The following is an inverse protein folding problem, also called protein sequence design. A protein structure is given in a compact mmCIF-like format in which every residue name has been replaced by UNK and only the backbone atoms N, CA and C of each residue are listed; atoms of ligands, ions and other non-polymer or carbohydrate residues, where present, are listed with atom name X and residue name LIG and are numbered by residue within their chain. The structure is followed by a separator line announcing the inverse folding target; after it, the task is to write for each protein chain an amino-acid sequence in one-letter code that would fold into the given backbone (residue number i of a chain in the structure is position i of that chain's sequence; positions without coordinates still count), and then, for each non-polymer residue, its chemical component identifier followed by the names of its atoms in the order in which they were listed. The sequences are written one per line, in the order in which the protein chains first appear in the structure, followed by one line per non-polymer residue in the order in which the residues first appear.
data_IF_977783785439
#
_entry.id   IF_977783785439
#
_cell.length_a   1.000
_cell.length_b   1.000
_cell.length_c   1.000
_cell.angle_alpha   90.00
_cell.angle_beta   90.00
_cell.angle_gamma   90.00
#
_symmetry.space_group_name_H-M   'P 1'
#
loop_
_entity.id
_entity.type
_entity.pdbx_description
1 polymer ?
#
# COMPACT_ATOMS: atom_id res chain seq x y z
N UNK A 1 -12.29 2.89 -9.03
CA UNK A 1 -11.36 3.93 -10.18
C UNK A 1 -9.98 3.54 -9.90
N UNK A 2 -8.81 3.57 -10.79
CA UNK A 2 -7.85 3.72 -10.16
C UNK A 2 -6.94 4.49 -10.61
N UNK A 3 -6.15 5.17 -10.04
CA UNK A 3 -5.54 6.44 -9.93
C UNK A 3 -4.07 6.22 -10.78
N UNK A 4 -4.39 5.95 -11.90
CA UNK A 4 -3.79 5.73 -13.14
C UNK A 4 -3.15 6.31 -14.11
N UNK A 5 -2.20 6.77 -14.56
CA UNK A 5 -1.74 7.66 -15.97
C UNK A 5 -1.18 6.59 -16.77
N UNK A 6 -0.57 7.28 -18.32
CA UNK A 6 -0.92 6.78 -19.29
C UNK A 6 0.65 5.21 -18.99
N UNK A 7 1.51 6.12 -18.35
CA UNK A 7 3.14 5.37 -17.75
C UNK A 7 2.54 3.80 -17.13
N UNK A 8 1.67 4.19 -15.98
CA UNK A 8 1.58 3.42 -15.30
C UNK A 8 0.56 2.04 -16.39
N UNK A 9 -0.42 2.10 -17.11
CA UNK A 9 -0.81 1.67 -18.00
C UNK A 9 0.20 0.95 -19.18
N UNK A 10 1.27 1.24 -19.60
CA UNK A 10 2.66 1.06 -20.41
C UNK A 10 3.30 0.28 -19.47
N UNK A 11 3.88 -0.09 -17.84
CA UNK A 11 4.30 -0.59 -17.30
C UNK A 11 3.59 -1.99 -17.60
N UNK A 12 2.19 -2.38 -16.83
CA UNK A 12 1.53 -3.11 -17.10
C UNK A 12 1.33 -4.12 -18.67
N UNK A 13 1.96 -3.11 -19.89
CA UNK A 13 1.29 -3.78 -21.22
C UNK A 13 2.69 -4.17 -21.45
N UNK A 14 3.76 -3.78 -21.25
CA UNK A 14 5.09 -4.19 -21.38
C UNK A 14 5.35 -5.48 -20.89
N UNK A 15 5.10 -5.80 -19.35
CA UNK A 15 4.97 -7.07 -18.54
C UNK A 15 4.47 -7.92 -20.10
N UNK A 16 3.03 -7.18 -19.92
CA UNK A 16 2.14 -8.47 -20.30
C UNK A 16 2.51 -8.78 -22.07
N UNK A 17 2.71 -7.91 -22.55
CA UNK A 17 3.89 -7.89 -24.27
C UNK A 17 4.96 -9.43 -24.09
N UNK A 18 5.92 -9.13 -23.18
CA UNK A 18 6.68 -9.98 -23.09
C UNK A 18 6.57 -11.66 -22.49
N UNK A 19 5.07 -11.34 -21.83
CA UNK A 19 4.97 -13.31 -21.09
C UNK A 19 3.66 -13.11 -22.03
N UNK A 20 3.72 -13.38 -23.00
CA UNK A 20 2.43 -13.82 -23.68
C UNK A 20 1.92 -15.54 -23.53
N UNK A 21 2.59 -16.42 -23.21
CA UNK A 21 1.88 -17.56 -23.15
C UNK A 21 1.45 -17.49 -21.53
N UNK A 22 1.03 -16.38 -20.22
CA UNK A 22 0.65 -16.23 -19.50
C UNK A 22 -1.12 -15.74 -19.79
N UNK A 23 -2.13 -16.03 -19.21
CA UNK A 23 -3.46 -15.69 -19.35
C UNK A 23 -3.53 -14.25 -18.01
N UNK A 24 -4.33 -13.75 -18.98
CA UNK A 24 -4.29 -12.20 -18.35
C UNK A 24 -5.72 -12.42 -17.41
N UNK A 25 -5.62 -12.36 -16.32
CA UNK A 25 -6.78 -12.15 -15.52
C UNK A 25 -7.50 -11.14 -14.80
N UNK A 26 -8.40 -10.73 -14.85
CA UNK A 26 -9.62 -10.10 -14.25
C UNK A 26 -8.92 -9.63 -13.39
N UNK A 27 -9.30 -8.07 -12.61
CA UNK A 27 -9.49 -7.63 -11.86
C UNK A 27 -10.70 -8.12 -10.98
N UNK A 28 -10.50 -8.76 -9.51
CA UNK A 28 -11.43 -8.83 -8.27
C UNK A 28 -12.10 -7.62 -8.19
N UNK A 29 -13.25 -7.66 -7.98
CA UNK A 29 -13.67 -6.39 -6.72
C UNK A 29 -13.11 -6.12 -5.63
N UNK A 30 -13.06 -4.59 -5.25
CA UNK A 30 -11.88 -4.72 -4.06
C UNK A 30 -12.99 -4.76 -2.68
N UNK A 31 -14.40 -4.93 -2.84
CA UNK A 31 -15.06 -4.61 -1.60
C UNK A 31 -15.46 -6.48 -1.06
N UNK A 32 -15.44 -7.51 -0.60
CA UNK A 32 -15.29 -8.28 0.04
C UNK A 32 -16.27 -9.12 0.26
N UNK A 33 -16.34 -10.11 0.85
CA UNK A 33 -18.02 -11.04 1.22
C UNK A 33 -17.71 -11.40 2.30
N UNK A 34 -16.46 -11.27 2.63
CA UNK A 34 -15.49 -12.38 3.66
C UNK A 34 -14.73 -11.87 4.52
N UNK A 35 -13.76 -12.12 5.77
CA UNK A 35 -13.40 -11.45 6.78
C UNK A 35 -12.15 -10.50 6.54
N UNK A 36 -12.07 -10.16 5.37
CA UNK A 36 -10.90 -9.08 4.52
C UNK A 36 -11.48 -8.06 4.46
N UNK A 37 -13.03 -7.59 4.59
CA UNK A 37 -13.12 -6.34 4.05
C UNK A 37 -13.07 -6.27 2.88
N UNK A 38 -11.56 -5.85 2.28
CA UNK A 38 -11.58 -5.34 0.78
C UNK A 38 -10.03 -6.71 0.63
N UNK A 39 -10.22 -6.79 -0.89
CA UNK A 39 -8.73 -7.40 -1.62
C UNK A 39 -7.61 -6.60 -1.11
N UNK A 40 -6.94 -7.13 -0.20
CA UNK A 40 -5.39 -6.80 0.40
C UNK A 40 -4.32 -7.41 -0.37
N UNK A 41 -4.54 -8.82 -1.05
CA UNK A 41 -3.74 -9.40 -1.91
C UNK A 41 -3.90 -10.06 -3.30
N UNK A 42 -3.66 -10.10 -4.77
CA UNK A 42 -4.30 -10.84 -5.76
C UNK A 42 -4.58 -12.01 -5.42
N UNK A 43 -3.80 -13.19 -4.30
CA UNK A 43 -3.48 -14.36 -4.43
C UNK A 43 -4.76 -14.63 -3.39
N UNK A 44 -5.74 -14.01 -2.70
CA UNK A 44 -7.11 -13.96 -2.01
C UNK A 44 -8.37 -14.47 -3.66
N UNK A 45 -8.25 -14.10 -4.66
CA UNK A 45 -8.28 -14.64 -5.61
C UNK A 45 -8.27 -15.79 -6.65
N UNK A 46 -6.43 -16.40 -6.45
CA UNK A 46 -6.11 -16.83 -7.26
C UNK A 46 -5.27 -18.09 -6.43
N UNK A 47 -5.51 -18.30 -5.41
CA UNK A 47 -5.62 -19.26 -4.17
C UNK A 47 -5.97 -20.28 -4.77
N UNK A 48 -7.06 -20.56 -5.34
CA UNK A 48 -7.70 -21.50 -5.89
C UNK A 48 -7.42 -22.19 -7.00
N UNK A 49 -6.47 -21.39 -8.12
CA UNK A 49 -5.61 -22.30 -8.84
C UNK A 49 -3.98 -22.58 -8.52
N UNK A 50 -3.66 -22.65 -7.37
CA UNK A 50 -2.61 -22.87 -7.16
C UNK A 50 -2.98 -24.85 -5.93
N UNK A 51 -4.41 -24.60 -5.41
CA UNK A 51 -4.79 -25.99 -5.24
C UNK A 51 -5.35 -26.89 -6.23
N UNK A 52 -6.26 -26.45 -7.16
CA UNK A 52 -6.27 -26.99 -8.18
C UNK A 52 -5.83 -27.05 -9.47
N UNK A 53 -4.92 -26.49 -9.96
CA UNK A 53 -4.18 -26.16 -10.71
C UNK A 53 -4.81 -26.38 -11.93
N UNK A 54 -5.85 -25.78 -12.33
CA UNK A 54 -6.76 -25.80 -13.42
C UNK A 54 -6.61 -24.76 -14.35
N UNK A 55 -5.03 -23.97 -14.35
CA UNK A 55 -4.64 -22.77 -15.03
C UNK A 55 -3.05 -22.99 -14.98
N UNK A 56 -2.44 -23.17 -16.19
CA UNK A 56 -1.06 -23.09 -15.97
C UNK A 56 -0.26 -22.07 -15.58
N UNK A 57 -0.67 -20.29 -15.96
CA UNK A 57 -0.10 -19.40 -15.76
C UNK A 57 -1.25 -18.30 -15.63
N UNK A 58 -0.74 -17.59 -14.56
CA UNK A 58 -1.44 -16.25 -14.68
C UNK A 58 -0.96 -14.76 -14.56
N UNK A 59 -1.31 -13.30 -15.37
CA UNK A 59 -0.65 -12.47 -15.08
C UNK A 59 -2.12 -11.66 -14.57
N UNK A 60 -1.83 -10.55 -13.38
CA UNK A 60 -3.30 -10.04 -12.99
C UNK A 60 -2.59 -8.60 -12.30
N UNK A 61 -3.73 -7.79 -12.65
CA UNK A 61 -2.92 -6.02 -12.15
C UNK A 61 -4.63 -5.89 -11.15
N UNK A 62 -4.39 -5.44 -9.88
CA UNK A 62 -5.47 -6.09 -8.47
C UNK A 62 -4.81 -4.48 -7.93
N UNK A 63 -6.05 -3.82 -7.69
CA UNK A 63 -5.89 -2.85 -6.85
C UNK A 63 -6.36 -3.61 -5.58
N UNK A 64 -5.16 -2.91 -4.69
CA UNK A 64 -5.13 -3.48 -2.85
C UNK A 64 -5.49 -2.34 -1.89
N UNK A 65 -6.62 -2.53 -1.23
CA UNK A 65 -6.44 -1.92 0.37
C UNK A 65 -5.50 -3.15 1.43
N UNK A 66 -4.65 -2.54 1.87
CA UNK A 66 -4.12 -3.45 2.91
C UNK A 66 -4.41 -3.28 4.22
N UNK A 67 -4.57 -1.65 4.34
CA UNK A 67 -4.81 -1.19 5.97
C UNK A 67 -5.85 -0.05 5.49
N UNK A 68 -6.88 0.37 6.55
CA UNK A 68 -7.54 1.52 6.42
C UNK A 68 -6.50 2.58 7.49
N UNK A 69 -6.43 2.07 8.80
CA UNK A 69 -6.14 3.14 9.54
C UNK A 69 -4.59 2.91 9.99
N UNK A 70 -3.84 1.99 9.77
CA UNK A 70 -2.51 1.67 10.01
C UNK A 70 -1.74 2.72 8.61
N UNK A 71 -1.22 3.30 8.96
CA UNK A 71 -0.17 3.87 7.84
C UNK A 71 1.12 3.87 8.90
N UNK A 72 2.14 3.54 8.40
CA UNK A 72 3.59 3.70 9.28
C UNK A 72 3.93 4.97 7.76
N UNK A 73 4.61 5.63 9.06
CA UNK A 73 4.54 7.07 8.20
C UNK A 73 6.29 7.04 8.47
N UNK A 74 7.23 6.17 9.07
CA UNK A 74 8.75 6.23 8.91
C UNK A 74 8.87 5.36 7.34
N UNK A 75 7.83 4.71 7.30
CA UNK A 75 8.42 4.22 5.50
C UNK A 75 7.65 5.01 4.52
N UNK A 76 8.65 6.08 3.73
CA UNK A 76 7.42 6.76 3.23
C UNK A 76 7.35 5.95 1.72
N UNK A 77 7.44 4.32 1.44
CA UNK A 77 7.06 3.55 0.49
C UNK A 77 5.92 3.02 1.05
N UNK A 78 5.27 3.47 2.40
CA UNK A 78 3.66 2.60 3.05
C UNK A 78 2.58 3.30 2.40
N UNK A 79 2.10 2.31 1.56
CA UNK A 79 0.91 2.83 1.30
C UNK A 79 -0.52 1.69 1.70
N UNK A 80 -1.55 2.45 2.32
CA UNK A 80 -2.79 2.05 2.40
C UNK A 80 -3.46 1.28 1.64
N UNK A 81 -3.27 1.99 -0.16
CA UNK A 81 -3.93 1.46 -0.81
C UNK A 81 -3.13 1.72 -1.83
N UNK A 82 -2.79 0.79 -2.78
CA UNK A 82 -1.70 0.63 -4.35
C UNK A 82 -2.78 -0.42 -4.98
N UNK A 83 -1.78 0.06 -6.53
CA UNK A 83 -2.22 -1.00 -7.51
C UNK A 83 -0.84 -1.61 -7.14
N UNK A 84 -1.30 -3.59 -7.76
CA UNK A 84 0.06 -4.10 -7.48
C UNK A 84 -0.68 -4.94 -8.93
N UNK A 85 1.06 -5.59 -9.17
CA UNK A 85 1.16 -6.25 -10.52
C UNK A 85 1.39 -7.70 -9.86
N UNK A 86 1.11 -8.78 -10.62
CA UNK A 86 1.29 -10.38 -10.20
C UNK A 86 1.30 -11.17 -11.19
N UNK A 87 2.33 -12.10 -11.41
CA UNK A 87 2.72 -12.88 -12.04
C UNK A 87 3.22 -14.14 -11.81
N UNK A 88 1.93 -15.61 -12.32
CA UNK A 88 1.88 -16.39 -11.33
C UNK A 88 2.04 -17.56 -12.42
N UNK A 89 2.82 -18.64 -11.54
CA UNK A 89 2.98 -20.08 -11.99
C UNK A 89 2.62 -21.29 -11.22
N UNK A 90 1.19 -21.60 -12.01
CA UNK A 90 0.39 -22.69 -10.99
C UNK A 90 1.17 -24.25 -11.22
N UNK A 91 1.75 -24.49 -12.28
CA UNK A 91 2.54 -25.33 -12.31
C UNK A 91 3.76 -25.86 -11.36
N UNK A 92 4.04 -26.95 -10.57
CA UNK A 92 4.73 -27.36 -9.88
C UNK A 92 6.29 -28.15 -10.57
N UNK A 93 7.34 -26.74 -10.70
CA UNK A 93 8.26 -26.73 -11.41
C UNK A 93 9.69 -26.22 -10.90
N UNK A 94 10.82 -26.10 -11.45
CA UNK A 94 11.89 -25.43 -10.76
C UNK A 94 11.60 -23.88 -11.98
N UNK A 95 11.28 -23.03 -10.76
CA UNK A 95 10.60 -21.32 -10.75
C UNK A 95 11.81 -20.88 -11.54
N UNK A 96 13.63 -21.11 -11.39
CA UNK A 96 14.46 -19.93 -11.50
C UNK A 96 14.11 -19.36 -12.39
N UNK A 97 14.14 -19.81 -13.91
CA UNK A 97 14.02 -19.53 -14.98
C UNK A 97 12.75 -18.27 -15.29
N UNK A 98 11.80 -18.52 -14.65
CA UNK A 98 10.45 -17.96 -15.02
C UNK A 98 10.70 -16.63 -14.18
N UNK A 99 11.61 -16.58 -12.99
CA UNK A 99 11.81 -15.90 -12.11
C UNK A 99 13.22 -14.50 -12.67
N UNK A 100 13.86 -15.12 -13.07
CA UNK A 100 14.79 -14.31 -13.97
C UNK A 100 14.29 -13.88 -15.09
N UNK A 101 13.41 -14.41 -15.93
CA UNK A 101 12.16 -13.58 -17.22
C UNK A 101 12.03 -12.69 -16.57
N UNK A 102 11.41 -12.62 -15.54
CA UNK A 102 10.31 -11.50 -14.91
C UNK A 102 11.14 -10.69 -14.26
N UNK A 103 12.10 -10.52 -13.72
CA UNK A 103 13.34 -9.88 -12.97
C UNK A 103 13.96 -9.04 -14.69
N UNK A 104 14.64 -9.79 -15.39
CA UNK A 104 15.17 -8.90 -16.32
C UNK A 104 14.00 -7.70 -17.06
N UNK A 105 12.47 -8.27 -17.38
CA UNK A 105 11.41 -7.08 -17.73
C UNK A 105 11.40 -6.32 -16.84
N UNK A 106 11.52 -6.50 -15.68
CA UNK A 106 10.87 -5.20 -14.22
C UNK A 106 12.52 -4.56 -14.75
N UNK A 107 13.50 -5.09 -14.84
CA UNK A 107 14.84 -4.08 -14.35
C UNK A 107 14.69 -3.15 -15.81
N UNK A 108 14.27 -3.82 -16.90
CA UNK A 108 14.15 -2.72 -18.37
C UNK A 108 13.07 -1.65 -18.27
N UNK A 109 12.01 -2.06 -17.52
CA UNK A 109 11.02 -0.91 -17.24
C UNK A 109 11.56 0.23 -16.20
N UNK A 110 12.48 -0.42 -15.56
CA UNK A 110 12.58 0.50 -14.28
C UNK A 110 14.28 1.18 -14.45
N UNK A 111 15.02 0.71 -15.81
CA UNK A 111 16.44 0.81 -16.24
C UNK A 111 17.37 0.75 -14.59
N UNK A 112 17.03 -0.01 -14.20
CA UNK A 112 18.01 -0.40 -12.83
C UNK A 112 18.31 -1.81 -12.66
N UNK A 113 19.51 -2.58 -12.45
CA UNK A 113 19.64 -4.04 -12.15
C UNK A 113 19.02 -4.24 -10.91
N UNK A 114 18.51 -5.15 -10.62
CA UNK A 114 17.74 -5.93 -9.53
C UNK A 114 18.21 -6.68 -9.32
N UNK A 115 18.23 -6.79 -7.60
CA UNK A 115 18.81 -7.94 -6.76
C UNK A 115 17.60 -8.65 -6.37
N UNK A 116 17.74 -10.63 -5.75
CA UNK A 116 17.07 -10.95 -5.21
C UNK A 116 17.47 -11.57 -4.25
N UNK A 117 16.24 -11.32 -2.98
CA UNK A 117 16.90 -11.75 -1.26
C UNK A 117 16.62 -13.52 -1.70
N UNK A 118 17.58 -14.05 -0.92
CA UNK A 118 16.69 -15.42 -0.88
C UNK A 118 17.43 -15.84 0.31
N UNK A 119 16.42 -16.94 0.87
CA UNK A 119 17.38 -17.68 1.88
C UNK A 119 18.23 -18.47 2.03
N UNK A 120 19.32 -18.55 2.82
CA UNK A 120 20.45 -19.49 2.87
C UNK A 120 19.75 -20.69 3.02
N UNK A 121 18.52 -20.60 3.62
CA UNK A 121 18.57 -22.51 3.90
C UNK A 121 18.04 -22.97 2.59
N UNK A 122 17.89 -22.57 1.12
CA UNK A 122 17.30 -22.56 -0.05
C UNK A 122 18.07 -22.24 -1.19
N UNK A 123 19.33 -22.11 -1.21
CA UNK A 123 20.74 -21.43 -1.85
C UNK A 123 21.07 -22.37 -3.17
N UNK A 124 20.79 -23.98 -2.81
CA UNK A 124 20.90 -24.40 -3.84
C UNK A 124 19.85 -25.04 -5.04
N UNK A 125 18.35 -24.24 -4.18
CA UNK A 125 17.86 -24.27 -5.64
C UNK A 125 18.37 -22.83 -6.74
N UNK A 126 18.80 -22.16 -6.14
CA UNK A 126 19.34 -21.32 -7.04
C UNK A 126 20.51 -21.45 -7.80
N UNK A 127 21.43 -22.05 -7.94
CA UNK A 127 22.70 -22.38 -8.63
C UNK A 127 23.29 -21.90 -9.70
N UNK A 128 21.82 -22.44 -10.55
CA UNK A 128 22.38 -21.89 -11.99
C UNK A 128 21.41 -20.00 -12.35
N UNK A 129 21.37 -19.31 -11.65
CA UNK A 129 20.57 -18.42 -11.39
C UNK A 129 21.33 -17.43 -11.74
N UNK A 130 21.08 -16.60 -13.31
CA UNK A 130 21.79 -15.39 -13.91
C UNK A 130 21.24 -14.63 -13.56
N UNK A 131 21.33 -13.92 -12.31
CA UNK A 131 21.30 -12.26 -11.79
C UNK A 131 22.11 -12.26 -10.41
N UNK A 132 21.53 -10.75 -10.03
CA UNK A 132 22.15 -10.83 -9.01
C UNK A 132 21.43 -11.18 -7.67
N UNK A 133 21.90 -12.22 -6.83
CA UNK A 133 21.40 -12.63 -5.80
C UNK A 133 22.39 -11.96 -4.48
N UNK A 134 21.26 -11.97 -3.07
CA UNK A 134 21.88 -12.08 -2.04
C UNK A 134 21.30 -12.99 -0.88
N UNK A 135 22.38 -13.73 -0.42
CA UNK A 135 22.11 -14.66 0.54
C UNK A 135 21.59 -13.96 2.00
N UNK A 136 20.45 -14.03 2.59
CA UNK A 136 19.82 -13.70 3.92
C UNK A 136 20.12 -14.88 4.95
N UNK A 137 20.36 -14.54 6.58
CA UNK A 137 19.91 -15.68 7.32
C UNK A 137 17.98 -15.96 7.74
N UNK A 138 17.60 -14.79 7.40
CA UNK A 138 16.33 -14.06 7.57
C UNK A 138 15.13 -15.19 6.75
N UNK A 139 14.93 -16.32 7.07
CA UNK A 139 13.68 -16.53 6.37
C UNK A 139 12.82 -16.36 6.81
N UNK A 140 12.11 -15.60 6.00
CA UNK A 140 10.46 -15.17 5.68
C UNK A 140 9.61 -16.79 5.00
N UNK A 141 9.20 -17.05 5.63
CA UNK A 141 7.99 -18.26 5.52
C UNK A 141 6.91 -17.55 5.40
N UNK A 142 5.79 -18.06 4.74
CA UNK A 142 4.50 -17.24 4.73
C UNK A 142 3.72 -18.91 4.74
N UNK A 143 2.28 -18.18 5.54
CA UNK A 143 1.20 -19.10 6.36
C UNK A 143 0.40 -18.98 5.17
N UNK A 144 0.37 -20.29 4.08
CA UNK A 144 -0.84 -20.10 3.18
C UNK A 144 -1.96 -21.73 4.15
N UNK A 145 -3.03 -21.37 4.70
CA UNK A 145 -3.47 -22.47 5.21
C UNK A 145 -4.06 -23.20 4.67
N UNK A 146 -4.91 -22.91 3.27
CA UNK A 146 -5.31 -23.93 2.43
C UNK A 146 -4.53 -24.48 1.69
N UNK A 147 -3.12 -23.60 1.16
CA UNK A 147 -2.01 -24.47 0.10
C UNK A 147 -1.30 -25.25 0.87
N UNK A 148 -1.37 -26.53 0.53
CA UNK A 148 -0.13 -27.69 1.71
C UNK A 148 1.54 -27.25 1.13
N UNK A 149 2.15 -27.45 1.74
CA UNK A 149 3.97 -27.60 1.69
C UNK A 149 4.11 -26.17 2.23
N UNK A 150 5.54 -26.21 2.16
CA UNK A 150 6.42 -24.97 2.65
C UNK A 150 6.40 -23.74 1.66
N UNK A 151 6.33 -22.62 2.23
CA UNK A 151 5.89 -21.25 1.45
C UNK A 151 7.70 -20.28 1.67
N UNK A 152 7.69 -20.00 0.80
CA UNK A 152 9.16 -19.16 0.78
C UNK A 152 8.96 -17.97 0.07
N UNK A 153 9.08 -16.68 1.05
CA UNK A 153 8.98 -15.24 0.36
C UNK A 153 10.59 -14.58 -0.14
N UNK A 154 10.44 -14.46 -1.31
CA UNK A 154 11.78 -13.55 -1.88
C UNK A 154 11.62 -12.06 -2.24
N UNK A 155 12.65 -11.58 -1.56
CA UNK A 155 12.34 -10.11 -1.92
C UNK A 155 13.03 -9.72 -3.12
N UNK A 156 12.45 -8.32 -4.08
CA UNK A 156 13.37 -8.36 -4.94
C UNK A 156 13.51 -6.50 -4.82
N UNK A 157 15.04 -6.01 -4.69
CA UNK A 157 14.95 -4.34 -4.89
C UNK A 157 15.97 -4.14 -5.50
N UNK A 158 16.07 -2.42 -5.68
CA UNK A 158 17.24 -2.43 -5.93
C UNK A 158 17.53 -1.19 -5.25
N UNK A 159 19.27 -0.77 -5.17
CA UNK A 159 19.62 0.38 -4.24
C UNK A 159 19.04 1.85 -5.19
N UNK A 160 18.29 2.74 -4.80
CA UNK A 160 18.11 3.75 -4.97
C UNK A 160 18.30 4.76 -4.34
N UNK A 161 18.67 5.98 -4.21
CA UNK A 161 19.18 6.96 -3.34
C UNK A 161 19.65 6.84 -2.09
N UNK A 162 20.40 5.98 -2.23
CA UNK A 162 21.52 5.49 -0.73
C UNK A 162 20.28 4.47 -0.12
N UNK A 163 18.92 4.08 -0.07
CA UNK A 163 18.46 3.06 0.42
C UNK A 163 18.35 2.04 -0.89
N UNK A 164 17.51 1.36 0.08
CA UNK A 164 16.98 -0.28 -0.77
C UNK A 164 15.25 -0.14 -0.63
N UNK A 165 14.98 -0.03 -2.53
CA UNK A 165 13.85 -0.48 -2.32
C UNK A 165 13.16 -1.23 -3.28
N UNK A 166 12.10 -1.59 -2.27
CA UNK A 166 11.60 -3.33 -2.42
C UNK A 166 10.32 -2.90 -3.85
N UNK A 167 10.96 -3.41 -4.95
CA UNK A 167 9.82 -3.08 -6.18
C UNK A 167 9.29 -4.11 -6.23
N UNK A 168 9.22 -5.67 -5.39
CA UNK A 168 7.97 -6.64 -5.39
C UNK A 168 8.68 -7.92 -4.45
N UNK A 169 7.88 -9.00 -4.63
CA UNK A 169 8.25 -10.11 -3.90
C UNK A 169 7.86 -11.45 -5.10
N UNK A 170 8.63 -12.67 -4.23
CA UNK A 170 8.04 -13.70 -5.12
C UNK A 170 7.85 -14.77 -3.68
N UNK A 171 7.02 -15.67 -3.95
CA UNK A 171 7.02 -16.45 -3.13
C UNK A 171 6.83 -17.94 -4.12
N UNK A 172 7.90 -18.81 -3.35
CA UNK A 172 7.91 -20.60 -3.91
C UNK A 172 6.34 -20.69 -2.98
N UNK A 173 5.77 -21.48 -3.56
CA UNK A 173 4.46 -21.93 -3.48
C UNK A 173 4.54 -23.51 -3.18
N UNK A 174 4.14 -24.02 -1.86
CA UNK A 174 4.26 -25.58 -1.88
C UNK A 174 6.12 -26.25 -2.50
N UNK A 175 7.18 -25.32 -1.89
CA UNK A 175 8.15 -25.77 -2.28
C UNK A 175 8.65 -26.77 -1.37
N UNK A 176 9.39 -28.14 -2.36
CA UNK A 176 9.74 -29.26 -1.97
C UNK A 176 11.08 -29.41 -2.33
N UNK A 177 12.05 -29.16 -1.48
CA UNK A 177 13.68 -29.49 -1.18
C UNK A 177 14.26 -30.53 -1.97
N UNK A 178 13.88 -31.61 -1.97
CA UNK A 178 14.55 -33.07 -2.26
C UNK A 178 13.97 -32.82 -3.77
N UNK A 179 13.05 -32.29 -4.19
CA UNK A 179 12.91 -32.39 -5.61
C UNK A 179 13.19 -31.12 -6.42
N UNK A 180 13.65 -30.04 -5.34
CA UNK A 180 13.89 -28.61 -6.05
C UNK A 180 12.86 -27.93 -7.16
N UNK A 181 11.71 -28.14 -6.69
CA UNK A 181 10.23 -27.88 -6.98
C UNK A 181 9.09 -26.91 -6.70
N UNK A 182 8.52 -25.78 -6.97
CA UNK A 182 7.68 -25.42 -6.40
C UNK A 182 6.27 -24.88 -7.70
N UNK A 183 5.41 -23.92 -6.90
CA UNK A 183 4.56 -22.85 -7.44
C UNK A 183 5.20 -21.85 -7.52
N UNK A 184 4.53 -20.51 -8.53
CA UNK A 184 5.33 -19.45 -8.29
C UNK A 184 4.17 -18.64 -8.07
N UNK A 185 4.44 -18.05 -6.80
CA UNK A 185 3.30 -16.11 -6.56
C UNK A 185 4.08 -15.52 -6.68
N UNK A 186 3.94 -14.20 -7.25
CA UNK A 186 4.53 -12.48 -6.94
C UNK A 186 3.62 -11.54 -6.34
N UNK A 187 4.19 -10.59 -6.26
CA UNK A 187 3.85 -9.00 -6.20
C UNK A 187 4.56 -7.98 -6.87
N UNK A 188 4.24 -7.38 -7.47
CA UNK A 188 5.07 -6.15 -7.35
C UNK A 188 4.41 -4.48 -7.89
N UNK A 189 4.71 -3.82 -7.22
CA UNK A 189 3.97 -2.55 -6.67
C UNK A 189 4.40 -1.48 -7.43
N UNK A 190 3.19 -1.13 -7.86
CA UNK A 190 2.93 -0.31 -9.39
C UNK A 190 3.77 0.66 -8.52
N UNK A 191 3.33 1.49 -7.61
CA UNK A 191 3.62 2.64 -7.32
C UNK A 191 5.73 2.57 -7.29
N UNK A 192 6.20 2.26 -7.18
CA UNK A 192 7.28 2.02 -6.44
C UNK A 192 8.16 1.73 -7.64
N UNK A 193 7.64 1.05 -8.52
CA UNK A 193 8.30 0.83 -10.05
C UNK A 193 7.91 1.85 -10.89
N UNK A 194 7.10 2.70 -10.48
CA UNK A 194 6.66 4.42 -11.37
C UNK A 194 7.54 5.52 -10.82
N UNK A 195 7.76 5.23 -9.00
CA UNK A 195 8.93 5.87 -8.90
C UNK A 195 10.35 5.93 -8.93
N UNK A 196 10.73 4.80 -9.05
CA UNK A 196 12.54 4.49 -10.12
C UNK A 196 12.25 4.95 -10.97
N UNK A 197 11.32 4.31 -12.20
CA UNK A 197 11.23 4.62 -13.85
C UNK A 197 11.03 6.10 -14.23
N UNK A 198 10.62 7.10 -13.20
CA UNK A 198 10.41 8.76 -13.07
C UNK A 198 11.46 8.96 -12.35
N UNK A 199 12.46 8.35 -12.02
CA UNK A 199 13.24 9.22 -11.09
C UNK A 199 13.43 10.06 -10.18
N UNK A 200 12.05 10.02 -9.31
CA UNK A 200 11.55 10.85 -8.60
C UNK A 200 12.34 9.90 -6.86
N UNK A 201 11.86 10.75 -6.16
CA UNK A 201 12.45 10.25 -4.59
C UNK A 201 11.37 9.46 -3.70
N UNK A 202 10.42 10.52 -3.55
CA UNK A 202 8.77 9.94 -2.94
C UNK A 202 8.16 9.26 -4.35
N UNK A 203 6.95 8.48 -4.07
CA UNK A 203 6.01 8.11 -4.30
C UNK A 203 5.32 9.06 -4.78
N UNK A 204 4.81 9.96 -4.15
CA UNK A 204 3.44 10.95 -4.68
C UNK A 204 4.32 12.24 -5.07
N UNK A 205 6.01 12.23 -5.46
CA UNK A 205 6.23 13.39 -6.06
C UNK A 205 6.16 12.55 -8.37
N UNK A 206 5.96 11.81 -8.11
CA UNK A 206 5.60 10.86 -9.44
C UNK A 206 4.51 12.13 -10.18
N UNK A 207 4.79 11.75 -11.77
CA UNK A 207 4.13 13.17 -12.53
C UNK A 207 2.69 12.89 -12.40
N UNK A 208 1.87 11.61 -11.87
CA UNK A 208 0.49 11.40 -11.48
C UNK A 208 -0.10 12.11 -10.31
N UNK A 209 0.53 12.77 -9.23
CA UNK A 209 0.27 13.39 -8.60
C UNK A 209 1.03 14.47 -8.36
N UNK A 210 1.74 14.95 -9.13
CA UNK A 210 2.29 16.38 -9.78
C UNK A 210 1.76 17.23 -9.09
N UNK A 211 0.51 17.71 -9.93
CA UNK A 211 -0.57 18.76 -9.54
C UNK A 211 -1.00 18.94 -8.04
N UNK A 212 -1.29 17.70 -7.11
CA UNK A 212 -1.89 17.70 -6.18
C UNK A 212 -0.53 18.03 -5.20
N UNK A 213 0.27 16.90 -5.77
CA UNK A 213 1.47 17.51 -4.69
C UNK A 213 2.33 18.72 -4.68
N UNK A 214 1.90 19.46 -5.84
CA UNK A 214 2.81 20.78 -5.67
C UNK A 214 1.71 21.77 -5.06
N UNK A 215 0.39 21.76 -5.17
CA UNK A 215 -0.95 22.64 -4.35
C UNK A 215 0.10 22.48 -2.83
N UNK A 216 0.06 21.02 -2.43
CA UNK A 216 0.22 20.71 -1.18
C UNK A 216 1.79 21.24 -0.33
N UNK A 217 2.95 21.15 -1.57
CA UNK A 217 3.87 21.55 -1.14
C UNK A 217 3.98 23.41 -1.05
N UNK A 218 2.86 23.97 -2.05
CA UNK A 218 3.11 25.43 -1.52
C UNK A 218 2.72 25.87 -0.52
N UNK A 219 2.47 25.22 0.43
CA UNK A 219 2.18 25.75 2.18
C UNK A 219 3.41 24.69 2.85
N UNK A 220 4.43 24.94 2.40
CA UNK A 220 5.63 24.52 2.90
C UNK A 220 5.66 23.36 3.93
N UNK A 221 4.89 22.03 3.05
CA UNK A 221 4.76 21.32 4.02
C UNK A 221 5.69 20.07 3.63
N UNK A 222 6.29 19.40 5.02
CA UNK A 222 7.41 18.55 4.62
C UNK A 222 6.89 17.38 4.05
N UNK A 223 7.57 16.18 3.47
CA UNK A 223 7.43 15.38 2.92
C UNK A 223 6.05 14.29 3.59
N UNK A 224 6.83 13.98 4.81
CA UNK A 224 6.31 12.94 5.48
C UNK A 224 4.99 13.76 5.46
N UNK A 225 4.45 14.77 5.99
CA UNK A 225 3.14 15.59 6.20
C UNK A 225 2.14 15.44 4.31
N UNK A 226 3.05 15.35 3.53
CA UNK A 226 2.52 15.37 2.20
C UNK A 226 1.79 14.09 1.37
N UNK A 227 2.56 13.10 2.24
CA UNK A 227 2.79 11.46 2.07
C UNK A 227 1.61 11.04 2.78
N UNK A 228 1.43 11.82 4.36
CA UNK A 228 0.19 10.95 4.99
C UNK A 228 -1.61 12.00 4.32
N UNK A 229 -1.02 12.99 4.30
CA UNK A 229 -2.14 14.00 2.98
C UNK A 229 -2.85 12.91 2.07
N UNK A 230 -2.22 12.83 1.00
CA UNK A 230 -2.52 12.06 -0.43
C UNK A 230 -2.63 10.78 0.18
N UNK A 231 -1.80 9.62 0.69
CA UNK A 231 -2.11 8.56 0.46
C UNK A 231 -3.38 8.48 1.31
N UNK A 232 -3.80 9.35 2.31
CA UNK A 232 -5.34 9.55 3.02
C UNK A 232 -6.40 9.68 1.83
N UNK A 233 -5.88 10.70 1.24
CA UNK A 233 -7.31 11.23 0.13
C UNK A 233 -7.11 9.85 -0.71
N UNK A 234 -6.53 9.67 -1.09
CA UNK A 234 -6.66 8.13 -2.53
C UNK A 234 -7.24 7.22 -1.49
N UNK A 235 -7.04 6.82 -0.57
CA UNK A 235 -7.95 5.51 0.36
C UNK A 235 -9.20 5.82 0.42
N UNK A 236 -9.39 6.89 1.29
CA UNK A 236 -10.93 7.91 1.83
C UNK A 236 -11.26 8.10 0.35
N UNK A 237 -11.23 8.47 -0.96
CA UNK A 237 -11.66 8.53 -2.19
C UNK A 237 -12.00 7.14 -3.05
N UNK A 238 -11.05 6.20 -2.25
CA UNK A 238 -11.28 4.82 -2.88
C UNK A 238 -12.42 4.29 -2.10
N UNK A 239 -12.67 4.42 -0.67
CA UNK A 239 -13.39 3.89 -0.39
C UNK A 239 -14.80 4.64 -0.59
N UNK A 240 -15.34 5.73 -0.62
CA UNK A 240 -16.76 6.64 -1.35
C UNK A 240 -17.09 6.02 -2.70
N UNK A 241 -15.70 6.20 -3.68
CA UNK A 241 -16.51 5.43 -4.91
C UNK A 241 -16.71 3.69 -4.96
N UNK A 242 -16.49 3.17 -3.68
CA UNK A 242 -17.04 1.94 -4.04
C UNK A 242 -18.39 1.85 -2.91
N UNK A 243 -18.58 2.86 -3.00
CA UNK A 243 -20.25 3.15 -1.55
C UNK A 243 -19.91 2.95 -0.56
N UNK A 244 -18.85 2.78 0.27
CA UNK A 244 -18.78 2.88 1.64
C UNK A 244 -18.60 4.52 2.08
N UNK A 245 -19.98 4.71 3.14
CA UNK A 245 -20.55 5.78 3.77
C UNK A 245 -19.69 5.58 5.27
N UNK A 246 -19.09 6.73 5.69
CA UNK A 246 -19.16 7.17 7.03
C UNK A 246 -19.92 6.84 8.29
N UNK A 247 -20.17 5.59 8.59
CA UNK A 247 -21.13 5.20 9.56
C UNK A 247 -20.33 4.65 10.93
N UNK A 248 -21.29 4.28 11.98
CA UNK A 248 -20.87 3.63 13.43
C UNK A 248 -20.38 2.40 13.81
N UNK A 249 -20.62 1.79 12.61
CA UNK A 249 -20.02 0.13 12.45
C UNK A 249 -19.34 -0.02 11.48
N UNK A 250 -18.61 -1.15 11.55
CA UNK A 250 -17.82 -1.91 10.55
C UNK A 250 -17.44 -1.40 9.52
N UNK A 251 -17.00 -1.40 8.43
CA UNK A 251 -15.95 -0.83 7.64
C UNK A 251 -16.26 1.09 7.43
N UNK A 252 -17.55 1.28 7.53
CA UNK A 252 -17.97 2.71 7.67
C UNK A 252 -17.47 3.70 9.19
N UNK A 253 -17.07 2.45 10.40
CA UNK A 253 -16.80 3.15 11.12
C UNK A 253 -15.14 3.51 10.89
N UNK A 254 -14.01 2.45 10.66
CA UNK A 254 -12.71 2.57 10.27
C UNK A 254 -12.93 3.59 9.02
N UNK A 255 -13.51 4.02 8.11
CA UNK A 255 -13.41 4.96 7.58
C UNK A 255 -14.05 6.34 8.26
N UNK A 256 -15.16 6.06 9.27
CA UNK A 256 -15.24 7.60 10.05
C UNK A 256 -13.89 7.87 10.91
N UNK A 257 -13.34 6.69 11.26
CA UNK A 257 -11.96 7.23 12.22
C UNK A 257 -10.93 7.71 11.08
N UNK A 258 -10.66 7.23 10.03
CA UNK A 258 -9.87 7.54 8.96
C UNK A 258 -9.43 9.42 8.78
N UNK A 259 -11.17 9.61 8.45
CA UNK A 259 -11.63 10.76 8.26
C UNK A 259 -11.28 11.82 9.62
N UNK A 260 -11.53 11.16 11.07
CA UNK A 260 -11.38 12.02 11.89
C UNK A 260 -9.49 12.35 12.35
N UNK A 261 -9.08 11.09 11.91
CA UNK A 261 -7.45 11.24 11.88
C UNK A 261 -6.90 12.09 11.49
N UNK A 262 -7.35 12.07 9.88
CA UNK A 262 -6.96 12.96 9.07
C UNK A 262 -7.01 14.40 9.28
N UNK A 263 -8.05 14.49 10.08
CA UNK A 263 -8.49 16.18 10.37
C UNK A 263 -7.63 16.69 11.62
N UNK A 264 -7.43 15.61 12.51
CA UNK A 264 -6.57 15.81 13.87
C UNK A 264 -5.12 15.85 13.31
N UNK A 265 -4.73 15.16 12.50
CA UNK A 265 -3.33 15.14 11.88
C UNK A 265 -2.87 16.74 11.43
N UNK A 266 -4.31 16.96 9.79
CA UNK A 266 -4.08 17.78 9.53
C UNK A 266 -3.85 18.84 10.60
N UNK A 267 -4.76 19.63 11.09
CA UNK A 267 -4.73 20.35 12.33
C UNK A 267 -2.78 21.05 12.81
N UNK A 268 -2.84 19.45 13.99
CA UNK A 268 -1.73 19.75 14.34
C UNK A 268 -0.48 19.29 13.82
N UNK A 269 -0.38 18.37 13.37
CA UNK A 269 1.21 18.54 12.37
C UNK A 269 1.24 19.01 10.96
N UNK A 270 0.45 19.42 9.85
CA UNK A 270 0.36 20.46 8.78
C UNK A 270 0.06 21.61 9.57
N UNK A 271 -0.52 22.41 10.44
CA UNK A 271 -1.26 23.52 10.78
C UNK A 271 -2.25 23.78 9.53
N UNK A 272 -2.95 23.01 8.82
CA UNK A 272 -4.46 23.36 8.35
C UNK A 272 -5.42 23.35 8.79
N UNK A 273 -6.00 24.61 8.78
CA UNK A 273 -7.61 25.34 8.93
C UNK A 273 -8.13 23.77 8.12
N UNK A 274 -9.76 23.62 8.83
CA UNK A 274 -10.54 22.47 8.09
C UNK A 274 -10.82 22.49 7.25
N UNK A 275 -10.76 24.25 6.56
CA UNK A 275 -11.45 24.64 5.13
C UNK A 275 -10.57 24.64 4.03
N UNK A 276 -8.91 24.87 4.48
CA UNK A 276 -7.70 24.41 3.66
C UNK A 276 -8.00 22.69 3.55
N UNK A 277 -7.78 22.06 4.47
CA UNK A 277 -8.25 20.46 4.24
C UNK A 277 -9.35 20.08 3.44
N UNK A 278 -10.72 20.85 3.31
CA UNK A 278 -11.44 20.61 2.65
C UNK A 278 -11.34 20.98 1.24
N UNK A 279 -10.78 21.85 0.61
CA UNK A 279 -10.30 22.79 -0.31
C UNK A 279 -8.94 21.40 -1.28
N UNK A 280 -8.04 21.09 -0.20
CA UNK A 280 -6.94 20.63 -0.66
C UNK A 280 -7.74 19.12 -1.03
N UNK A 281 -8.12 18.42 -0.56
CA UNK A 281 -9.52 17.19 -1.05
C UNK A 281 -10.11 17.60 -1.99
N UNK A 282 -10.78 18.54 -2.29
CA UNK A 282 -11.36 18.85 -3.44
C UNK A 282 -10.69 18.86 -4.80
N UNK A 283 -9.72 20.02 -4.59
CA UNK A 283 -8.54 19.80 -5.76
C UNK A 283 -8.44 18.36 -6.12
N UNK A 284 -7.91 17.17 -4.98
CA UNK A 284 -7.55 16.69 -5.60
C UNK A 284 -8.58 15.64 -6.24
N UNK A 285 -10.09 15.63 -5.99
CA UNK A 285 -11.11 14.93 -6.40
C UNK A 285 -11.52 15.34 -7.72
N UNK A 286 -11.31 16.77 -7.98
CA UNK A 286 -11.22 17.15 -9.64
C UNK A 286 -10.37 16.88 -10.10
N UNK A 287 -8.76 16.64 -9.99
CA UNK A 287 -7.70 16.76 -10.29
C UNK A 287 -7.91 14.94 -11.22
N UNK A 288 -8.44 14.24 -9.97
CA UNK A 288 -8.25 12.72 -10.70
C UNK A 288 -9.82 12.13 -11.12
N UNK A 289 -10.79 13.19 -11.42
CA UNK A 289 -12.36 13.10 -11.64
C UNK A 289 -13.14 12.48 -11.11
N UNK A 290 -12.81 12.67 -9.94
CA UNK A 290 -13.71 11.53 -8.61
C UNK A 290 -15.63 12.12 -8.59
N UNK A 291 -15.97 11.65 -8.21
CA UNK A 291 -17.61 12.15 -8.23
C UNK A 291 -17.64 12.87 -7.66
N UNK A 292 -18.79 13.60 -7.61
CA UNK A 292 -18.74 15.11 -6.61
C UNK A 292 -19.46 14.68 -5.20
N UNK A 293 -20.42 13.67 -5.08
CA UNK A 293 -20.89 13.52 -3.74
C UNK A 293 -19.49 13.26 -2.71
N UNK A 294 -18.36 12.64 -3.19
CA UNK A 294 -17.59 12.15 -2.43
C UNK A 294 -17.00 13.53 -1.87
N UNK A 295 -16.86 14.73 -2.21
CA UNK A 295 -16.87 16.43 -1.79
C UNK A 295 -17.77 16.11 -0.58
N UNK A 296 -19.08 16.20 -1.07
CA UNK A 296 -20.07 16.60 0.03
C UNK A 296 -19.89 15.92 1.34
N UNK A 297 -19.69 14.20 1.23
CA UNK A 297 -19.31 13.30 2.06
C UNK A 297 -18.45 13.82 3.17
N UNK A 298 -17.54 13.86 2.63
CA UNK A 298 -15.93 14.17 3.49
C UNK A 298 -16.12 15.84 4.18
N UNK A 299 -16.60 16.60 3.45
CA UNK A 299 -17.15 17.99 3.99
C UNK A 299 -17.84 17.68 5.57
N UNK A 300 -19.23 17.13 4.78
CA UNK A 300 -20.47 17.32 6.02
C UNK A 300 -19.63 16.57 7.26
N UNK A 301 -18.82 15.14 6.73
CA UNK A 301 -18.02 14.73 8.00
C UNK A 301 -16.81 15.45 8.66
N UNK A 302 -15.71 16.22 8.05
CA UNK A 302 -15.27 17.36 8.77
C UNK A 302 -15.95 18.51 9.22
N UNK A 303 -17.00 18.68 8.89
CA UNK A 303 -17.56 19.64 9.83
C UNK A 303 -18.37 18.84 10.94
N UNK A 304 -18.41 17.83 10.77
CA UNK A 304 -19.19 17.14 12.26
C UNK A 304 -18.38 16.92 13.12
N UNK A 305 -17.08 16.82 12.90
CA UNK A 305 -16.18 16.69 13.40
C UNK A 305 -15.75 17.67 14.29
N UNK A 306 -15.31 18.88 13.64
CA UNK A 306 -15.28 20.51 13.95
C UNK A 306 -16.29 20.72 14.88
N UNK A 307 -17.43 20.49 15.05
CA UNK A 307 -18.55 20.97 15.61
C UNK A 307 -18.15 20.53 17.26
N UNK A 308 -18.46 18.47 16.85
CA UNK A 308 -18.33 17.84 18.25
C UNK A 308 -17.19 18.36 18.93
N UNK A 309 -15.91 18.39 18.24
CA UNK A 309 -14.71 18.51 19.05
C UNK A 309 -14.64 20.41 20.02
N UNK A 310 -15.51 21.47 19.46
CA UNK A 310 -15.80 22.50 19.67
C UNK A 310 -16.92 22.27 20.77
N UNK A 311 -17.62 21.57 20.45
CA UNK A 311 -18.52 21.24 21.46
C UNK A 311 -18.14 20.53 22.96
N UNK A 312 -17.60 19.69 22.55
CA UNK A 312 -16.25 18.85 24.15
C UNK A 312 -15.46 19.83 24.65
N UNK A 313 -14.79 20.71 23.78
CA UNK A 313 -14.39 21.40 24.28
C UNK A 313 -14.65 22.73 25.45
N UNK A 314 -15.89 23.04 25.08
CA UNK A 314 -16.70 24.27 25.56
C UNK A 314 -17.42 23.47 26.82
N UNK A 315 -17.85 22.08 26.66
CA UNK A 315 -18.70 21.78 27.75
C UNK A 315 -17.61 21.26 29.43
N UNK A 316 -16.14 21.27 29.12
CA UNK A 316 -15.28 21.47 29.98
C UNK A 316 -15.00 22.13 30.84
N UNK A 317 -15.51 22.79 32.04
CA UNK A 317 -14.98 23.80 32.80
C UNK A 317 -13.57 23.17 33.39
N UNK A 318 -12.63 23.92 32.96
CA UNK A 318 -10.95 23.75 33.91
C UNK A 318 -10.17 22.27 33.37
N UNK A 319 -9.88 22.27 31.92
CA UNK A 319 -9.28 21.35 31.15
C UNK A 319 -7.99 21.35 32.19
N UNK A 320 -7.38 20.27 32.48
CA UNK A 320 -5.79 19.76 32.84
C UNK A 320 -4.75 19.30 31.71
N UNK A 321 -4.02 19.51 31.17
CA UNK A 321 -3.05 18.37 30.46
C UNK A 321 -2.46 17.04 31.14
N UNK A 322 -2.34 17.23 32.97
CA UNK A 322 -1.69 16.44 33.09
C UNK A 322 -3.20 14.72 33.03
N UNK A 323 -4.33 15.46 32.63
CA UNK A 323 -5.78 14.13 32.87
C UNK A 323 -5.98 14.11 31.70
N UNK A 324 -5.18 13.97 30.45
CA UNK A 324 -5.94 14.21 28.91
C UNK A 324 -6.24 12.29 28.67
N UNK A 325 -5.95 11.87 29.31
CA UNK A 325 -6.07 10.53 28.83
C UNK A 325 -7.82 10.11 29.42
N UNK A 326 -7.72 10.73 30.34
CA UNK A 326 -9.07 10.95 31.24
C UNK A 326 -10.17 11.74 29.68
N UNK A 327 -9.40 12.56 29.73
CA UNK A 327 -10.47 13.52 28.40
C UNK A 327 -10.53 12.66 27.38
N UNK A 328 -9.51 12.45 26.75
CA UNK A 328 -9.33 11.42 25.43
C UNK A 328 -10.23 10.71 25.56
N UNK A 329 -10.50 9.38 26.17
CA UNK A 329 -11.43 8.48 26.45
C UNK A 329 -12.83 8.54 26.57
N UNK A 330 -13.13 9.59 27.66
CA UNK A 330 -14.54 9.96 27.94
C UNK A 330 -15.31 11.07 27.16
N UNK A 331 -14.58 12.26 26.43
CA UNK A 331 -15.04 12.65 25.52
C UNK A 331 -14.58 12.69 24.07
N UNK A 332 -13.35 12.07 23.96
CA UNK A 332 -12.52 11.50 22.50
C UNK A 332 -11.94 12.67 22.08
N UNK A 333 -11.04 13.71 22.79
CA UNK A 333 -10.99 14.90 22.88
C UNK A 333 -9.23 14.09 21.94
N UNK A 334 -8.65 15.05 21.08
CA UNK A 334 -7.09 14.48 20.71
C UNK A 334 -6.24 14.65 21.77
N UNK A 335 -5.39 13.73 21.85
CA UNK A 335 -4.39 14.15 23.13
C UNK A 335 -3.54 15.42 22.57
N UNK A 336 -3.27 15.55 21.33
CA UNK A 336 -2.82 16.28 20.48
C UNK A 336 -2.83 18.34 21.22
N UNK A 337 -4.37 18.27 21.53
CA UNK A 337 -4.97 19.10 21.99
C UNK A 337 -4.39 19.46 23.27
N UNK A 338 -3.75 19.01 24.16
CA UNK A 338 -3.39 18.99 25.64
C UNK A 338 -1.09 19.03 25.03
N UNK A 339 -1.20 19.77 23.97
CA UNK A 339 0.25 19.15 23.27
C UNK A 339 0.84 17.95 23.34
N UNK A 340 0.26 16.73 24.27
CA UNK A 340 1.01 15.78 23.85
C UNK A 340 0.56 15.43 22.56
N UNK A 341 1.79 15.63 22.03
CA UNK A 341 2.56 14.93 20.43
C UNK A 341 2.78 13.90 21.25
N UNK A 342 2.19 12.87 20.53
CA UNK A 342 3.00 11.74 20.51
C UNK A 342 4.41 11.86 19.15
N UNK A 343 5.37 11.60 20.12
CA UNK A 343 6.40 11.48 19.00
C UNK A 343 5.50 10.46 17.77
N UNK A 344 5.45 10.97 17.13
CA UNK A 344 5.52 10.31 15.24
C UNK A 344 6.80 9.28 16.11
N UNK A 345 6.56 8.24 16.40
CA UNK A 345 7.44 7.43 16.38
C UNK A 345 8.84 7.21 15.92
N UNK A 346 9.89 7.85 15.49
CA UNK A 346 11.00 8.14 14.69
C UNK A 346 11.62 6.63 15.20
N UNK A 347 11.25 6.18 16.35
CA UNK A 347 11.94 5.17 17.49
C UNK A 347 10.80 4.05 17.16
N UNK A 348 10.43 3.39 16.15
CA UNK A 348 10.80 1.86 15.50
C UNK A 348 11.58 2.03 14.02
N UNK A 349 12.88 3.36 14.21
CA UNK A 349 14.19 2.40 13.52
C UNK A 349 14.62 1.46 14.22
N UNK A 350 14.11 0.43 13.40
CA UNK A 350 14.45 -0.81 13.40
C UNK A 350 13.16 -2.02 12.93
N UNK A 351 14.37 -2.57 11.88
CA UNK A 351 14.13 -3.60 11.17
C UNK A 351 13.55 -4.68 12.40
N UNK A 352 12.27 -4.82 12.82
CA UNK A 352 12.00 -6.07 13.52
C UNK A 352 10.64 -6.64 12.84
N UNK A 353 10.69 -7.89 12.84
CA UNK A 353 10.35 -8.88 12.28
C UNK A 353 8.45 -8.52 12.18
N UNK A 354 8.03 -9.00 10.92
CA UNK A 354 7.39 -9.99 10.17
C UNK A 354 7.69 -10.03 8.88
#
# INVERSE_FOLDING_TARGET
MFFENRDDIHIFERIVSQLKNHTILPSSNLVRNDESYFTFSPFQDTEQFFIKKSLNSGIKKQFCVRYINKLDLTNPLCLNSQLTITIQNYNRINQVSEMEKIIKIISKIINKSLIIEVPVSIKEYFHNFNGSIRYTSDVKKASLPDVEGEHYYLRLYTDYYDEKIVVGNFLLVDFNKETNISQLDSIFFQERIGMIQENVEYIFQRKKYHYCYQLLKSKQLEEINIHRLLNDFITISTLFENNILPTAKGIGSELSRKIKDLFIYSKYYCNLSSDELIYFYNEFLKYFKIAKHSERLFSDKINKIKVGLKNNINSIKNMNSLDWEYYHNTYGIPKEYFGIMDQISITDYNFRRA
#
